data_IF_659142630885
#
_entry.id   IF_659142630885
#
_cell.length_a   1.000
_cell.length_b   1.000
_cell.length_c   1.000
_cell.angle_alpha   90.00
_cell.angle_beta   90.00
_cell.angle_gamma   90.00
#
_symmetry.space_group_name_H-M   'P 1'
#
loop_
_entity.id
_entity.type
_entity.pdbx_description
1 polymer ?
#
# COMPACT_ATOMS: atom_id res chain seq x y z
N UNK A 1 8.12 -1.45 33.52
CA UNK A 1 8.18 -2.06 32.11
C UNK A 1 9.79 -1.23 32.15
N UNK A 2 10.39 -1.84 31.76
CA UNK A 2 12.21 -1.37 31.30
C UNK A 2 11.97 -0.16 30.34
N UNK A 3 12.27 1.00 30.23
CA UNK A 3 12.47 1.99 29.58
C UNK A 3 13.05 1.66 28.35
N UNK A 4 12.44 1.27 27.50
CA UNK A 4 13.33 0.63 26.32
C UNK A 4 13.27 1.68 25.11
N UNK A 5 14.61 1.67 24.36
CA UNK A 5 14.67 2.92 23.82
C UNK A 5 14.28 2.41 22.03
N UNK A 6 12.56 2.19 22.08
CA UNK A 6 12.18 2.05 20.65
C UNK A 6 12.25 3.30 19.45
N UNK A 7 12.90 2.57 18.12
CA UNK A 7 12.60 3.61 17.21
C UNK A 7 11.35 3.07 16.42
N UNK A 8 10.13 3.51 15.76
CA UNK A 8 9.72 3.97 14.72
C UNK A 8 10.04 4.60 13.53
N UNK A 9 9.96 3.06 12.15
CA UNK A 9 9.85 3.87 10.63
C UNK A 9 9.11 3.69 9.87
N UNK A 10 8.56 4.52 9.50
CA UNK A 10 7.28 4.41 8.64
C UNK A 10 7.04 5.87 7.88
N UNK A 11 6.19 5.63 6.64
CA UNK A 11 5.79 6.62 6.23
C UNK A 11 4.51 6.75 5.76
N UNK A 12 3.64 6.45 5.36
CA UNK A 12 2.24 5.85 5.05
C UNK A 12 1.36 5.45 5.61
N UNK A 13 -0.09 5.45 5.82
CA UNK A 13 -1.23 5.32 6.98
C UNK A 13 -1.28 3.78 7.07
N UNK A 14 -0.96 2.80 6.60
CA UNK A 14 -0.77 1.99 7.34
C UNK A 14 0.25 1.92 8.07
N UNK A 15 1.62 2.27 8.12
CA UNK A 15 2.67 2.67 9.08
C UNK A 15 1.77 3.48 10.63
N UNK A 16 1.06 4.39 9.88
CA UNK A 16 0.77 5.08 11.16
C UNK A 16 -0.38 4.61 11.54
N UNK A 17 -1.05 3.59 11.45
CA UNK A 17 -1.88 2.79 12.12
C UNK A 17 -1.23 1.85 12.69
N UNK A 18 -0.21 1.24 12.54
CA UNK A 18 0.96 0.37 13.51
C UNK A 18 1.19 1.08 14.44
N UNK A 19 2.06 2.76 14.43
CA UNK A 19 2.32 3.16 15.03
C UNK A 19 1.25 3.53 16.46
N UNK A 20 0.44 4.21 16.08
CA UNK A 20 -0.87 3.82 17.13
C UNK A 20 -1.05 3.08 17.53
N UNK A 21 -1.14 1.45 17.30
CA UNK A 21 -1.70 0.18 18.01
C UNK A 21 -0.47 0.50 19.32
N UNK A 22 0.91 0.95 18.73
CA UNK A 22 2.20 0.39 19.94
C UNK A 22 1.45 1.63 21.32
N UNK A 23 1.41 3.06 20.30
CA UNK A 23 1.05 3.82 21.42
C UNK A 23 0.33 3.39 22.79
N UNK A 24 -1.00 2.84 21.94
CA UNK A 24 -2.60 3.16 22.51
C UNK A 24 -2.11 1.55 23.44
N UNK A 25 -1.15 0.81 23.38
CA UNK A 25 -0.74 -0.23 24.11
C UNK A 25 0.01 -0.42 25.09
N UNK A 26 0.38 0.62 25.21
CA UNK A 26 1.74 1.70 26.35
C UNK A 26 3.31 1.12 26.12
N UNK A 27 3.83 0.63 24.43
CA UNK A 27 4.60 0.83 24.13
C UNK A 27 5.35 1.96 23.62
N UNK A 28 6.33 2.34 24.50
CA UNK A 28 6.55 3.61 24.46
C UNK A 28 8.07 4.25 23.11
N UNK A 29 7.33 4.69 21.94
CA UNK A 29 8.20 5.01 20.98
C UNK A 29 8.94 6.29 21.09
N UNK A 30 10.42 6.33 21.08
CA UNK A 30 10.84 7.27 21.91
C UNK A 30 11.70 8.37 20.53
N UNK A 31 11.51 7.58 19.40
CA UNK A 31 11.56 8.55 18.22
C UNK A 31 11.04 8.01 16.70
N UNK A 32 10.30 8.84 16.36
CA UNK A 32 10.04 8.23 14.77
C UNK A 32 10.97 8.83 13.81
N UNK A 33 11.26 7.90 12.65
CA UNK A 33 11.69 8.01 11.71
C UNK A 33 10.40 8.19 10.10
N UNK A 34 10.85 8.84 9.24
CA UNK A 34 9.57 9.35 8.51
C UNK A 34 10.37 9.83 7.19
N UNK A 35 10.28 9.77 6.19
CA UNK A 35 10.03 10.62 4.99
C UNK A 35 9.61 11.86 5.27
N UNK A 36 10.41 12.85 4.19
CA UNK A 36 10.61 14.38 4.28
C UNK A 36 9.28 14.76 3.93
N UNK A 37 9.09 15.57 4.26
CA UNK A 37 7.46 16.19 4.15
C UNK A 37 7.41 16.82 2.33
N UNK A 38 6.45 16.55 1.85
CA UNK A 38 6.28 16.78 0.53
C UNK A 38 5.06 17.99 0.41
N UNK A 39 5.89 18.83 -0.63
CA UNK A 39 4.59 19.77 -1.44
C UNK A 39 3.62 19.07 -1.91
N UNK A 40 2.42 19.31 -1.96
CA UNK A 40 1.07 19.28 -2.74
C UNK A 40 0.35 20.25 -3.36
N UNK A 41 -0.37 20.24 -5.04
CA UNK A 41 -1.38 21.24 -5.21
C UNK A 41 -0.30 22.32 -5.79
N UNK A 42 -1.31 23.45 -6.31
CA UNK A 42 -1.02 24.28 -6.89
C UNK A 42 -0.66 25.41 -6.36
N UNK A 43 -0.87 25.09 -4.81
CA UNK A 43 -0.09 26.15 -4.02
C UNK A 43 0.82 25.57 -3.24
N UNK A 44 1.83 24.63 -3.35
CA UNK A 44 2.82 24.08 -2.56
C UNK A 44 2.48 24.07 -1.09
N UNK A 45 1.23 23.88 -0.76
CA UNK A 45 0.94 23.13 0.64
C UNK A 45 1.92 22.06 1.16
N UNK A 46 2.38 22.33 2.12
CA UNK A 46 3.46 21.75 2.76
C UNK A 46 2.31 20.06 3.78
N UNK A 47 2.83 18.91 3.12
CA UNK A 47 1.60 17.80 4.15
C UNK A 47 3.04 16.92 4.26
N UNK A 48 2.91 16.92 5.75
CA UNK A 48 3.22 15.76 6.38
C UNK A 48 2.85 13.93 5.94
N UNK A 49 3.84 13.25 6.77
CA UNK A 49 3.33 11.73 6.05
C UNK A 49 2.28 11.40 7.85
N UNK A 50 1.48 10.75 7.13
CA UNK A 50 0.50 9.95 8.44
C UNK A 50 1.37 9.96 9.76
N UNK A 51 2.51 9.05 9.60
CA UNK A 51 3.43 8.62 10.77
C UNK A 51 3.49 9.82 11.37
N UNK A 52 3.68 11.15 10.70
CA UNK A 52 4.66 12.06 11.19
C UNK A 52 3.29 13.13 11.86
N UNK A 53 2.11 12.88 11.41
CA UNK A 53 0.80 13.67 12.20
C UNK A 53 0.46 12.51 13.48
N UNK A 54 0.52 11.37 13.65
CA UNK A 54 0.62 10.85 14.66
C UNK A 54 1.32 10.80 16.10
N UNK A 55 3.01 11.16 15.76
CA UNK A 55 4.18 11.50 16.31
C UNK A 55 3.60 13.41 16.59
N UNK A 56 3.09 13.47 16.17
CA UNK A 56 3.16 15.02 17.08
C UNK A 56 2.12 15.19 17.52
N UNK A 57 0.79 14.29 17.47
CA UNK A 57 -0.02 14.06 18.28
C UNK A 57 0.28 13.38 19.90
N UNK A 58 1.25 12.75 19.95
CA UNK A 58 1.78 12.03 20.85
C UNK A 58 3.24 13.14 21.51
N UNK A 59 3.54 13.98 20.86
CA UNK A 59 4.65 14.74 21.12
C UNK A 59 5.77 14.17 21.12
N UNK A 60 6.31 12.93 20.04
CA UNK A 60 7.54 12.19 19.68
C UNK A 60 8.37 12.58 19.07
N UNK A 61 9.10 13.09 19.17
CA UNK A 61 10.79 13.60 17.94
C UNK A 61 10.67 12.89 17.02
N UNK A 62 10.32 13.38 15.74
CA UNK A 62 10.44 13.43 14.55
C UNK A 62 11.81 14.00 13.63
N UNK A 63 12.77 12.55 12.99
CA UNK A 63 13.44 12.59 12.34
C UNK A 63 13.34 12.39 10.87
N UNK A 64 13.66 13.01 9.61
CA UNK A 64 13.11 13.00 8.24
C UNK A 64 13.98 13.24 7.82
N UNK A 65 15.34 12.15 7.45
CA UNK A 65 16.42 12.09 6.74
C UNK A 65 16.17 11.92 5.28
N UNK A 66 16.72 12.63 4.16
CA UNK A 66 16.53 12.95 2.60
C UNK A 66 17.31 11.79 1.97
N UNK A 67 18.19 11.14 2.69
CA UNK A 67 18.58 10.01 2.60
C UNK A 67 19.58 9.11 3.91
N UNK A 68 18.25 8.16 4.23
CA UNK A 68 18.76 7.28 5.58
C UNK A 68 20.91 7.10 5.01
N UNK A 69 20.73 6.72 4.11
CA UNK A 69 22.06 5.82 3.70
C UNK A 69 23.38 7.16 4.00
N UNK A 70 22.87 8.48 4.19
CA UNK A 70 24.09 9.49 4.13
C UNK A 70 23.85 10.51 5.66
N UNK A 71 22.46 10.05 6.30
CA UNK A 71 22.56 10.54 7.45
C UNK A 71 21.35 9.73 8.27
N UNK A 72 22.24 9.33 9.05
CA UNK A 72 21.75 8.43 10.47
C UNK A 72 22.11 8.79 11.82
N UNK A 73 23.11 10.06 11.85
CA UNK A 73 23.36 10.21 13.37
C UNK A 73 22.56 10.36 14.69
N UNK A 74 21.45 10.91 14.33
CA UNK A 74 20.05 10.76 15.31
C UNK A 74 19.96 9.68 15.71
N UNK A 75 19.69 8.68 14.98
CA UNK A 75 19.52 7.27 15.26
C UNK A 75 20.57 6.73 15.95
N UNK A 76 22.05 6.73 15.86
CA UNK A 76 23.22 6.30 16.28
C UNK A 76 23.07 6.92 18.00
N UNK A 77 23.06 8.23 17.93
CA UNK A 77 22.77 9.12 19.15
C UNK A 77 21.88 8.59 20.13
N UNK A 78 20.85 8.77 19.28
CA UNK A 78 19.64 7.82 19.95
C UNK A 78 19.80 6.31 20.73
N UNK A 79 20.59 5.73 20.46
CA UNK A 79 21.20 4.66 20.96
C UNK A 79 19.53 3.17 21.15
N UNK A 80 19.03 2.74 19.94
CA UNK A 80 17.96 1.96 20.16
C UNK A 80 18.29 0.66 20.23
N UNK A 81 17.19 0.43 21.22
CA UNK A 81 17.10 -0.75 22.06
C UNK A 81 16.48 -2.23 20.71
N UNK A 82 15.45 -1.47 20.18
CA UNK A 82 14.58 -2.35 19.16
C UNK A 82 14.18 -0.89 18.19
N UNK A 83 14.49 -1.39 17.14
CA UNK A 83 13.71 -0.47 15.25
C UNK A 83 12.74 -1.53 15.35
N UNK A 84 11.51 -0.80 14.92
CA UNK A 84 9.99 -1.00 14.58
C UNK A 84 10.21 -0.42 13.33
N UNK A 85 9.65 -0.91 11.37
CA UNK A 85 9.71 -0.54 10.47
C UNK A 85 8.35 -1.06 9.74
N UNK A 86 7.33 -0.73 9.14
CA UNK A 86 6.57 -0.55 8.06
C UNK A 86 6.55 0.59 7.30
N UNK A 87 6.72 0.06 5.71
CA UNK A 87 6.40 0.62 4.65
C UNK A 87 7.57 2.07 4.89
N UNK A 88 8.65 2.48 5.11
CA UNK A 88 9.25 3.37 5.55
C UNK A 88 9.76 3.98 4.32
N UNK A 89 10.16 3.11 3.16
CA UNK A 89 10.38 3.53 1.85
C UNK A 89 11.75 4.02 1.57
N UNK A 90 12.88 3.02 2.59
CA UNK A 90 14.40 3.83 2.57
C UNK A 90 14.65 2.24 2.04
N UNK A 91 16.09 2.15 1.65
CA UNK A 91 16.73 0.77 2.46
C UNK A 91 17.60 1.42 3.63
N UNK A 92 17.65 1.46 4.48
CA UNK A 92 17.94 0.73 5.88
C UNK A 92 19.44 0.47 5.82
N UNK A 93 20.80 1.47 5.89
CA UNK A 93 21.91 1.05 5.79
C UNK A 93 22.24 -0.11 7.34
N UNK A 94 23.65 -0.69 7.25
CA UNK A 94 24.03 -1.62 7.99
C UNK A 94 24.11 -1.35 9.03
N UNK A 95 24.70 0.20 9.13
CA UNK A 95 25.29 0.52 10.15
C UNK A 95 23.80 0.74 11.34
N UNK A 96 22.68 1.05 10.58
CA UNK A 96 21.53 1.15 11.35
C UNK A 96 21.04 -0.34 11.61
N UNK A 97 20.93 -1.04 10.64
CA UNK A 97 20.43 -2.96 11.65
C UNK A 97 21.40 -3.02 12.62
N UNK A 98 22.39 -3.23 12.41
CA UNK A 98 23.20 -3.54 13.76
C UNK A 98 23.31 -2.73 14.47
N UNK A 99 22.58 -1.44 14.65
CA UNK A 99 22.60 -0.63 16.40
C UNK A 99 21.81 -1.37 17.46
N UNK A 100 20.73 -1.97 16.99
CA UNK A 100 19.62 -2.60 18.46
C UNK A 100 19.67 -3.62 18.52
N UNK A 101 20.42 -3.92 19.83
CA UNK A 101 20.71 -5.10 20.86
C UNK A 101 19.18 -6.27 20.53
N UNK A 102 17.70 -5.86 20.09
CA UNK A 102 17.05 -6.92 19.81
C UNK A 102 16.33 -6.86 18.41
N UNK A 103 17.15 -5.91 17.77
CA UNK A 103 17.38 -5.81 15.93
C UNK A 103 16.39 -4.94 15.37
N UNK A 104 16.52 -5.06 14.23
CA UNK A 104 15.54 -4.28 13.62
C UNK A 104 14.70 -5.17 12.92
N UNK A 105 12.94 -5.19 13.15
CA UNK A 105 11.97 -6.00 12.63
C UNK A 105 11.04 -4.94 11.61
N UNK A 106 11.10 -5.65 10.92
CA UNK A 106 9.89 -5.08 9.98
C UNK A 106 8.34 -5.99 9.79
N UNK A 107 7.75 -5.21 9.55
CA UNK A 107 5.75 -6.03 9.37
C UNK A 107 5.93 -5.69 7.89
N UNK A 108 5.59 -6.51 6.73
CA UNK A 108 5.59 -6.43 5.65
C UNK A 108 4.39 -7.03 5.24
N UNK A 109 3.84 -6.12 4.00
CA UNK A 109 2.40 -6.83 3.75
C UNK A 109 2.30 -8.08 2.75
N UNK A 110 3.20 -9.06 3.21
CA UNK A 110 2.37 -10.34 2.36
C UNK A 110 2.77 -11.60 3.25
N UNK A 111 2.21 -12.58 3.26
CA UNK A 111 3.34 -14.14 3.38
C UNK A 111 4.36 -14.30 2.88
N UNK A 112 5.46 -13.83 3.26
CA UNK A 112 6.82 -14.38 2.81
C UNK A 112 6.87 -15.34 2.47
N UNK A 113 8.19 -16.45 1.79
CA UNK A 113 8.69 -15.14 0.86
C UNK A 113 7.43 -14.61 -0.40
N UNK A 114 6.22 -14.95 -0.47
CA UNK A 114 5.83 -14.32 -1.77
C UNK A 114 5.87 -12.88 -1.15
N UNK A 115 5.93 -12.39 -2.85
CA UNK A 115 5.82 -10.70 -2.49
C UNK A 115 6.73 -10.05 -1.89
N UNK A 116 8.17 -10.61 -1.75
CA UNK A 116 9.15 -9.60 -1.48
C UNK A 116 9.07 -8.76 -2.44
N UNK A 117 9.33 -7.20 -1.74
CA UNK A 117 8.94 -5.84 -2.29
C UNK A 117 8.63 -4.29 -2.51
N UNK A 118 8.85 -3.81 -3.36
CA UNK A 118 7.63 -2.43 -2.85
C UNK A 118 6.02 -2.12 -3.10
N UNK A 119 5.46 -3.40 -3.73
CA UNK A 119 4.35 -3.07 -3.93
C UNK A 119 3.14 -4.72 -3.26
N UNK A 120 3.26 -5.69 -2.81
CA UNK A 120 2.84 -6.59 -2.15
C UNK A 120 1.72 -6.60 -2.18
N UNK A 121 0.92 -5.77 -1.96
CA UNK A 121 -1.09 -5.62 -1.18
C UNK A 121 -1.82 -5.40 -2.70
N UNK A 122 -0.57 -4.43 -3.25
CA UNK A 122 -1.37 -4.30 -4.66
C UNK A 122 -1.65 -5.62 -5.54
N UNK A 123 0.12 -6.05 -5.91
CA UNK A 123 0.60 -7.35 -6.52
C UNK A 123 -0.93 -8.39 -5.98
N UNK A 124 -0.71 -8.99 -4.86
CA UNK A 124 -1.84 -9.74 -4.24
C UNK A 124 -3.54 -9.85 -4.76
N UNK A 125 -3.51 -8.53 -4.85
CA UNK A 125 -5.16 -7.96 -5.62
C UNK A 125 -5.11 -8.28 -6.60
N UNK A 126 -4.32 -7.89 -7.68
CA UNK A 126 -4.08 -7.65 -8.97
C UNK A 126 -3.83 -9.26 -10.36
N UNK A 127 -3.31 -9.90 -9.08
CA UNK A 127 -3.05 -11.64 -9.85
C UNK A 127 -4.07 -11.82 -9.13
N UNK A 128 -5.12 -11.98 -8.18
CA UNK A 128 -6.42 -12.20 -7.60
C UNK A 128 -6.42 -13.25 -6.88
N UNK A 129 -5.35 -13.31 -5.61
CA UNK A 129 -5.43 -13.69 -4.56
C UNK A 129 -6.59 -13.88 -3.83
N UNK A 130 -6.78 -15.22 -2.98
CA UNK A 130 -7.99 -14.60 -2.15
C UNK A 130 -7.48 -14.72 -0.53
N UNK A 131 -6.38 -14.67 -0.63
CA UNK A 131 -5.84 -14.48 0.86
C UNK A 131 -4.16 -14.03 0.63
N UNK A 132 -3.79 -13.06 1.25
CA UNK A 132 -2.93 -12.29 1.79
C UNK A 132 -2.68 -12.18 3.07
N UNK A 133 -1.35 -11.28 3.73
CA UNK A 133 -1.41 -11.16 5.15
C UNK A 133 -0.09 -10.64 5.38
N UNK A 134 0.47 -10.43 6.66
CA UNK A 134 1.58 -9.39 7.08
C UNK A 134 2.54 -10.30 7.87
N UNK A 135 3.60 -10.45 7.47
CA UNK A 135 5.02 -11.15 7.73
C UNK A 135 5.85 -10.15 9.00
N UNK A 136 5.96 -10.75 10.05
CA UNK A 136 6.77 -9.66 11.08
C UNK A 136 8.04 -10.50 10.49
N UNK A 137 9.09 -10.07 10.10
CA UNK A 137 10.04 -10.64 10.06
C UNK A 137 11.63 -9.29 10.63
N UNK A 138 12.62 -10.04 10.62
CA UNK A 138 13.98 -9.49 11.04
C UNK A 138 15.04 -9.05 9.92
N UNK A 139 15.04 -7.80 9.69
CA UNK A 139 15.48 -7.01 8.38
C UNK A 139 16.89 -7.69 8.74
N UNK A 140 17.19 -7.35 7.34
CA UNK A 140 18.33 -8.18 6.39
C UNK A 140 18.85 -6.85 5.36
N UNK A 141 20.06 -7.04 4.76
CA UNK A 141 20.81 -6.54 4.02
C UNK A 141 20.23 -6.47 2.74
N UNK A 142 19.67 -7.37 2.25
CA UNK A 142 18.82 -8.01 1.07
C UNK A 142 17.30 -7.66 1.42
N UNK A 143 16.84 -7.29 0.57
CA UNK A 143 15.35 -6.58 0.56
C UNK A 143 14.50 -7.70 0.91
N UNK A 144 13.48 -7.86 1.65
CA UNK A 144 12.64 -8.40 2.50
C UNK A 144 12.77 -10.18 2.62
N UNK A 145 14.14 -10.03 2.26
CA UNK A 145 14.90 -11.70 2.45
C UNK A 145 14.90 -12.34 4.24
N UNK A 146 15.17 -11.31 5.15
CA UNK A 146 15.24 -11.65 6.38
C UNK A 146 14.78 -12.74 6.75
N UNK A 147 14.85 -13.45 7.94
CA UNK A 147 14.22 -14.78 8.50
C UNK A 147 12.85 -14.38 9.46
N UNK A 148 11.49 -14.75 9.26
CA UNK A 148 10.32 -14.41 9.83
C UNK A 148 10.50 -15.18 11.09
N UNK A 149 9.86 -14.15 11.86
CA UNK A 149 9.46 -14.56 13.10
C UNK A 149 7.78 -15.26 12.89
N UNK A 150 6.68 -14.60 12.48
CA UNK A 150 5.36 -14.85 12.94
C UNK A 150 4.63 -14.07 11.49
N UNK A 151 3.65 -14.96 11.03
CA UNK A 151 2.86 -14.38 9.97
C UNK A 151 1.26 -14.57 10.42
N UNK A 152 0.53 -13.95 10.10
CA UNK A 152 -1.07 -13.99 9.62
C UNK A 152 -1.83 -13.57 8.44
N UNK A 153 -2.47 -14.13 8.33
CA UNK A 153 -3.30 -14.36 7.49
C UNK A 153 -4.73 -13.16 6.85
N UNK A 154 -4.95 -12.80 5.81
CA UNK A 154 -6.49 -11.87 5.89
C UNK A 154 -6.71 -11.99 4.54
N UNK A 155 -7.70 -12.36 4.24
CA UNK A 155 -8.84 -12.87 3.46
C UNK A 155 -9.41 -11.55 2.41
N UNK A 156 -8.88 -11.76 1.21
CA UNK A 156 -8.94 -10.70 0.11
C UNK A 156 -10.67 -10.72 -0.63
N UNK A 157 -10.95 -10.07 -0.06
CA UNK A 157 -13.03 -10.19 -0.36
C UNK A 157 -12.81 -9.22 -1.85
N UNK A 158 -13.92 -9.97 -2.75
CA UNK A 158 -14.70 -9.46 -3.84
C UNK A 158 -14.42 -7.85 -4.00
N UNK A 159 -14.97 -7.38 -2.72
CA UNK A 159 -15.10 -5.89 -2.40
C UNK A 159 -14.35 -5.32 -1.82
N UNK A 160 -13.05 -5.32 -1.96
CA UNK A 160 -11.69 -5.40 -1.51
C UNK A 160 -10.86 -4.56 -2.58
N UNK A 161 -10.66 -3.17 -2.39
CA UNK A 161 -9.43 -2.49 -3.35
C UNK A 161 -7.99 -2.48 -2.30
N UNK A 162 -6.80 -1.73 -3.13
CA UNK A 162 -5.82 -0.93 -2.33
C UNK A 162 -5.94 -0.14 -1.40
N UNK A 163 -7.46 0.40 -1.14
CA UNK A 163 -7.46 1.00 0.15
C UNK A 163 -7.75 0.04 1.22
N UNK A 164 -8.68 -0.22 1.23
CA UNK A 164 -9.60 -1.32 2.32
C UNK A 164 -8.43 -2.48 3.00
N UNK A 165 -7.42 -2.85 1.64
CA UNK A 165 -6.76 -3.81 2.16
C UNK A 165 -5.59 -3.30 2.86
N UNK A 166 -4.77 -2.48 2.32
CA UNK A 166 -4.17 -1.74 3.34
C UNK A 166 -4.27 -1.12 4.48
N UNK A 167 -5.79 -0.77 5.16
CA UNK A 167 -6.39 -0.67 6.55
C UNK A 167 -6.28 -1.54 7.04
N UNK A 168 -6.63 -3.04 6.72
CA UNK A 168 -6.93 -4.44 7.21
C UNK A 168 -5.79 -4.58 7.70
N UNK A 169 -4.53 -4.44 6.52
CA UNK A 169 -3.45 -4.91 7.31
C UNK A 169 -2.35 -4.47 7.57
N UNK A 170 -2.82 -2.74 7.92
CA UNK A 170 -2.30 -1.85 8.70
C UNK A 170 -2.50 -2.43 10.54
N UNK A 171 -4.05 -3.08 10.52
CA UNK A 171 -4.82 -3.19 11.79
C UNK A 171 -3.93 -4.83 12.34
N UNK A 172 -3.73 -5.32 11.33
CA UNK A 172 -3.22 -6.88 11.59
C UNK A 172 -1.88 -7.01 11.56
N UNK A 173 -0.68 -5.82 11.28
CA UNK A 173 0.42 -5.60 11.46
C UNK A 173 0.36 -5.11 13.02
N UNK A 174 0.21 -4.51 13.42
CA UNK A 174 -0.22 -3.54 14.59
C UNK A 174 -0.34 -4.89 15.96
N UNK A 175 -2.00 -5.72 15.02
CA UNK A 175 -2.08 -6.78 16.42
C UNK A 175 -0.45 -8.13 16.32
N UNK A 176 -0.44 -8.41 14.87
CA UNK A 176 0.87 -9.19 14.73
C UNK A 176 2.19 -8.86 15.98
N UNK A 177 2.63 -7.93 16.01
CA UNK A 177 3.45 -6.63 16.37
C UNK A 177 3.73 -6.87 17.92
N UNK A 178 2.20 -6.98 18.65
CA UNK A 178 1.91 -6.75 19.82
C UNK A 178 2.10 -8.30 20.25
N UNK A 179 1.82 -9.48 19.11
CA UNK A 179 1.60 -10.60 20.14
C UNK A 179 2.72 -10.83 20.29
N UNK A 180 3.38 -10.67 19.71
CA UNK A 180 5.37 -11.04 19.49
C UNK A 180 6.45 -9.98 20.39
N UNK A 181 5.89 -8.84 20.79
CA UNK A 181 6.88 -7.85 21.21
C UNK A 181 7.71 -8.29 22.39
N UNK A 182 6.83 -8.62 23.07
CA UNK A 182 7.75 -9.15 24.52
C UNK A 182 8.65 -10.27 24.36
N UNK A 183 8.40 -11.31 23.52
CA UNK A 183 9.57 -12.25 23.40
C UNK A 183 10.44 -11.36 22.32
N UNK A 184 10.09 -10.88 21.06
CA UNK A 184 11.53 -9.87 20.41
C UNK A 184 12.42 -8.94 21.74
N UNK A 185 11.66 -8.40 22.63
CA UNK A 185 12.62 -7.70 23.06
C UNK A 185 12.88 -8.66 24.84
N UNK A 186 13.11 -9.80 24.67
CA UNK A 186 13.23 -10.62 25.94
C UNK A 186 14.60 -11.72 24.59
N UNK A 187 14.45 -11.21 23.86
CA UNK A 187 15.69 -12.10 23.06
C UNK A 187 15.33 -13.19 23.08
N UNK A 188 14.13 -14.01 22.90
CA UNK A 188 13.92 -15.16 22.67
C UNK A 188 13.08 -15.44 21.65
N UNK A 189 12.75 -15.05 20.64
CA UNK A 189 12.42 -15.23 19.42
C UNK A 189 12.82 -15.59 18.60
N UNK A 190 11.88 -16.87 17.95
CA UNK A 190 12.63 -17.57 16.63
C UNK A 190 12.55 -17.25 15.62
N UNK A 191 13.81 -17.08 14.99
CA UNK A 191 13.10 -16.53 13.49
C UNK A 191 13.44 -17.74 12.94
N UNK A 192 12.58 -17.95 11.80
CA UNK A 192 12.84 -19.37 10.62
C UNK A 192 13.50 -18.62 9.28
N UNK A 193 14.20 -18.72 8.35
CA UNK A 193 14.47 -18.24 6.90
C UNK A 193 13.70 -18.92 6.15
N UNK A 194 13.94 -17.98 5.29
CA UNK A 194 12.57 -18.05 4.30
C UNK A 194 12.84 -19.25 3.18
N UNK A 195 12.16 -19.48 2.54
CA UNK A 195 12.51 -20.90 1.52
C UNK A 195 12.42 -19.91 0.28
N UNK A 196 14.02 -19.60 -0.44
CA UNK A 196 14.33 -19.15 -1.60
C UNK A 196 13.67 -19.40 -2.92
N UNK A 197 13.33 -20.73 -2.65
CA UNK A 197 12.53 -21.78 -4.31
C UNK A 197 10.99 -21.24 -4.10
N UNK A 198 10.35 -20.29 -3.23
CA UNK A 198 9.36 -20.09 -3.31
C UNK A 198 8.99 -18.46 -3.43
N UNK A 199 10.02 -17.85 -3.34
CA UNK A 199 10.19 -15.99 -3.89
C UNK A 199 9.73 -16.25 -4.63
N UNK A 200 8.42 -14.67 -4.81
CA UNK A 200 7.70 -14.03 -5.79
C UNK A 200 8.24 -12.85 -5.76
N UNK A 201 8.80 -12.01 -6.49
CA UNK A 201 8.64 -10.26 -6.16
C UNK A 201 7.69 -9.37 -6.79
N UNK A 202 7.53 -8.31 -6.10
CA UNK A 202 6.50 -7.44 -5.92
C UNK A 202 7.19 -6.05 -6.62
N UNK A 203 7.85 -5.77 -7.59
CA UNK A 203 8.13 -4.66 -8.08
C UNK A 203 7.22 -3.65 -7.63
N UNK A 204 7.54 -2.16 -7.27
CA UNK A 204 6.85 -1.22 -7.49
C UNK A 204 6.31 -0.69 -8.84
N UNK A 205 4.80 -0.93 -9.01
CA UNK A 205 4.07 -0.38 -9.71
C UNK A 205 4.47 0.56 -10.50
N UNK A 206 4.67 0.30 -11.95
CA UNK A 206 5.29 1.65 -13.04
C UNK A 206 3.73 1.97 -13.13
N UNK A 207 4.18 3.38 -14.08
CA UNK A 207 3.41 4.54 -14.60
C UNK A 207 2.29 3.53 -16.05
N UNK A 208 3.11 2.77 -16.53
CA UNK A 208 2.84 2.30 -17.61
C UNK A 208 1.55 0.90 -17.31
N UNK A 209 1.99 0.44 -16.42
CA UNK A 209 0.96 -0.11 -15.45
C UNK A 209 -0.18 0.51 -14.92
N UNK A 210 -0.62 1.74 -14.75
CA UNK A 210 -1.80 2.05 -14.89
C UNK A 210 -2.69 2.34 -15.83
N UNK A 211 -1.98 1.72 -17.34
CA UNK A 211 -2.87 2.04 -18.71
C UNK A 211 -3.59 0.34 -18.68
N UNK A 212 -4.82 0.38 -18.53
CA UNK A 212 -5.45 -0.99 -18.72
C UNK A 212 -5.81 -1.20 -20.30
N UNK A 213 -5.28 -2.46 -20.34
CA UNK A 213 -4.88 -3.66 -21.43
C UNK A 213 -6.61 -4.01 -21.70
N UNK A 214 -6.98 -4.06 -22.56
CA UNK A 214 -8.92 -4.53 -22.95
C UNK A 214 -8.56 -5.99 -23.60
N UNK A 215 -6.67 -5.61 -23.75
CA UNK A 215 -6.58 -7.60 -24.44
C UNK A 215 -6.82 -8.73 -23.37
N UNK A 216 -6.58 -8.31 -22.40
CA UNK A 216 -6.50 -9.05 -20.36
C UNK A 216 -7.79 -9.70 -20.27
N UNK A 217 -7.69 -10.41 -19.69
CA UNK A 217 -8.82 -11.13 -18.93
C UNK A 217 -9.98 -10.05 -18.19
N UNK A 218 -11.21 -10.40 -18.40
CA UNK A 218 -11.99 -9.43 -17.84
C UNK A 218 -11.58 -9.47 -16.21
N UNK A 219 -11.58 -10.65 -15.18
CA UNK A 219 -11.06 -10.41 -14.05
C UNK A 219 -10.02 -9.90 -13.86
N UNK A 220 -9.18 -10.13 -14.54
CA UNK A 220 -7.47 -9.29 -14.43
C UNK A 220 -7.99 -7.97 -14.59
N UNK A 221 -8.61 -7.34 -15.57
CA UNK A 221 -8.87 -5.95 -15.41
C UNK A 221 -9.71 -5.03 -14.33
N UNK A 222 -10.84 -6.14 -14.18
CA UNK A 222 -11.45 -6.16 -12.84
C UNK A 222 -10.04 -5.66 -11.47
N UNK A 223 -9.27 -6.52 -11.42
CA UNK A 223 -8.26 -6.31 -9.94
C UNK A 223 -7.27 -5.84 -10.54
N UNK A 224 -7.15 -5.07 -11.66
CA UNK A 224 -6.00 -4.10 -12.02
C UNK A 224 -7.00 -3.14 -11.20
N UNK A 225 -8.29 -2.32 -11.65
CA UNK A 225 -8.94 -1.07 -11.16
C UNK A 225 -9.34 -1.08 -9.87
N UNK A 226 -9.21 -2.55 -8.99
CA UNK A 226 -9.09 -2.71 -7.54
C UNK A 226 -7.40 -2.29 -6.91
N UNK A 227 -6.74 -2.97 -7.79
CA UNK A 227 -5.19 -2.71 -7.20
C UNK A 227 -4.48 -1.61 -7.37
N UNK A 228 -5.04 -0.17 -8.08
CA UNK A 228 -4.77 0.14 -8.36
C UNK A 228 -5.96 1.69 -7.50
N UNK A 229 -7.05 1.49 -7.19
CA UNK A 229 -7.71 2.35 -6.34
C UNK A 229 -7.28 3.08 -5.46
N UNK A 230 -7.04 3.80 -4.60
CA UNK A 230 -7.74 5.09 -5.16
C UNK A 230 -6.63 6.27 -6.15
N UNK A 231 -5.27 5.74 -5.63
CA UNK A 231 -4.04 6.07 -6.57
C UNK A 231 -3.18 4.97 -6.39
N UNK A 232 -2.66 5.17 -7.77
CA UNK A 232 -2.52 6.45 -8.89
C UNK A 232 -3.92 6.18 -9.53
N UNK A 233 -4.77 5.42 -9.70
CA UNK A 233 -6.25 4.90 -10.57
C UNK A 233 -5.46 4.35 -11.93
N UNK A 234 -6.19 3.03 -12.16
CA UNK A 234 -6.26 2.83 -13.72
C UNK A 234 -6.66 3.51 -14.62
N UNK A 235 -6.33 3.43 -15.70
CA UNK A 235 -7.12 4.36 -16.42
C UNK A 235 -7.41 3.36 -18.27
N UNK A 236 -8.00 4.06 -18.82
CA UNK A 236 -8.25 4.04 -20.61
C UNK A 236 -7.93 5.30 -21.46
N UNK A 237 -7.51 5.27 -22.23
CA UNK A 237 -7.30 6.75 -23.19
C UNK A 237 -9.40 6.97 -23.65
N UNK A 238 -9.69 7.93 -23.56
CA UNK A 238 -11.46 8.39 -23.79
C UNK A 238 -10.98 9.42 -24.99
N UNK A 239 -10.89 9.55 -26.32
CA UNK A 239 -10.32 10.62 -27.20
C UNK A 239 -9.39 11.64 -26.94
N UNK A 240 -8.09 11.01 -26.78
CA UNK A 240 -6.66 10.64 -26.29
C UNK A 240 -6.84 11.71 -25.31
N UNK A 241 -7.93 11.46 -24.11
CA UNK A 241 -7.40 12.06 -22.95
C UNK A 241 -7.92 10.68 -21.75
N UNK A 242 -6.59 10.54 -20.51
CA UNK A 242 -6.88 9.75 -19.48
C UNK A 242 -8.19 9.95 -18.96
N UNK A 243 -8.70 8.58 -19.24
CA UNK A 243 -9.96 8.76 -18.22
C UNK A 243 -9.79 7.35 -17.45
N UNK A 244 -9.51 8.11 -16.31
CA UNK A 244 -9.07 7.02 -15.01
C UNK A 244 -10.53 6.30 -14.75
N UNK A 245 -10.71 4.73 -14.03
CA UNK A 245 -11.88 3.89 -14.02
C UNK A 245 -11.44 3.50 -12.31
N UNK A 246 -11.60 4.41 -11.49
CA UNK A 246 -11.30 4.15 -9.50
C UNK A 246 -12.08 3.25 -9.09
N UNK A 247 -13.19 2.85 -9.41
CA UNK A 247 -14.35 1.91 -9.02
C UNK A 247 -14.78 1.09 -10.06
N UNK A 248 -15.34 -0.22 -10.47
CA UNK A 248 -16.30 -0.75 -11.26
C UNK A 248 -16.84 -1.91 -10.90
N UNK A 249 -18.02 -2.70 -11.73
CA UNK A 249 -18.24 -3.48 -11.58
C UNK A 249 -18.35 -4.38 -12.81
N UNK A 250 -18.90 -5.86 -12.43
CA UNK A 250 -19.21 -6.67 -13.86
C UNK A 250 -20.31 -6.88 -14.02
N UNK A 251 -20.94 -6.77 -15.31
CA UNK A 251 -21.87 -7.20 -15.68
C UNK A 251 -21.87 -8.03 -16.64
N UNK A 252 -21.90 -9.82 -16.71
CA UNK A 252 -22.40 -10.41 -17.44
C UNK A 252 -23.24 -10.14 -18.61
N UNK A 253 -22.42 -9.38 -19.52
CA UNK A 253 -23.86 -9.02 -20.33
C UNK A 253 -22.83 -8.25 -21.21
N UNK A 254 -22.33 -9.17 -23.02
CA UNK A 254 -21.43 -8.92 -23.59
C UNK A 254 -21.75 -7.47 -24.39
N UNK A 255 -21.24 -6.65 -25.07
CA UNK A 255 -21.07 -5.24 -25.60
C UNK A 255 -19.84 -5.63 -26.62
N UNK A 256 -19.93 -4.44 -27.45
CA UNK A 256 -19.10 -4.71 -28.75
C UNK A 256 -18.09 -3.61 -27.56
N UNK A 257 -16.56 -4.92 -28.19
CA UNK A 257 -15.72 -4.74 -27.60
C UNK A 257 -14.88 -3.18 -27.75
N UNK A 258 -13.92 -2.33 -26.60
CA UNK A 258 -13.84 -1.43 -26.67
C UNK A 258 -14.73 -0.14 -26.40
N UNK A 259 -16.12 -0.66 -26.30
CA UNK A 259 -17.35 0.67 -27.05
C UNK A 259 -18.07 1.15 -25.82
N UNK A 260 -17.68 2.45 -25.57
CA UNK A 260 -18.18 2.92 -24.56
C UNK A 260 -19.79 3.45 -24.80
N UNK A 261 -20.67 2.39 -23.67
CA UNK A 261 -21.55 2.36 -23.53
C UNK A 261 -22.80 2.59 -22.34
N UNK A 262 -24.14 3.50 -22.76
CA UNK A 262 -24.81 3.86 -21.33
C UNK A 262 -25.25 2.65 -21.38
N UNK A 263 -25.21 2.21 -19.60
CA UNK A 263 -26.01 1.11 -18.34
C UNK A 263 -27.05 1.81 -18.05
N UNK A 264 -28.33 1.20 -17.90
CA UNK A 264 -29.37 1.46 -17.23
C UNK A 264 -29.81 3.01 -17.59
N UNK A 265 -29.84 4.06 -16.40
CA UNK A 265 -30.18 5.10 -16.78
C UNK A 265 -29.58 5.99 -16.98
N UNK A 266 -28.68 5.83 -16.31
CA UNK A 266 -27.63 7.31 -15.99
C UNK A 266 -25.86 6.56 -15.79
N UNK A 267 -25.58 5.40 -16.25
CA UNK A 267 -23.84 4.82 -15.92
C UNK A 267 -23.37 4.81 -17.30
N UNK A 268 -22.42 4.15 -16.97
CA UNK A 268 -21.37 4.22 -18.59
C UNK A 268 -20.81 2.64 -17.88
N UNK A 269 -20.59 1.85 -19.18
CA UNK A 269 -20.31 0.57 -19.66
C UNK A 269 -18.90 0.91 -20.54
N UNK A 270 -18.17 0.06 -20.14
CA UNK A 270 -16.81 -1.03 -21.53
C UNK A 270 -17.35 -1.90 -22.10
N UNK A 271 -17.28 -2.61 -23.42
CA UNK A 271 -17.58 -3.86 -23.26
C UNK A 271 -16.40 -4.67 -23.24
N UNK A 272 -16.38 -5.76 -22.72
CA UNK A 272 -15.08 -6.79 -22.44
C UNK A 272 -15.21 -7.44 -23.72
N UNK A 273 -14.28 -8.72 -23.38
CA UNK A 273 -14.28 -9.42 -24.37
C UNK A 273 -15.62 -10.67 -23.99
N UNK A 274 -15.52 -10.96 -22.12
CA UNK A 274 -17.27 -11.64 -22.38
C UNK A 274 -18.38 -11.01 -21.19
N UNK A 275 -17.98 -10.09 -21.06
CA UNK A 275 -19.34 -8.87 -20.46
C UNK A 275 -18.75 -7.64 -20.33
N UNK A 276 -19.08 -6.73 -19.59
CA UNK A 276 -19.30 -5.35 -19.80
C UNK A 276 -19.09 -5.30 -18.30
N UNK A 277 -17.81 -3.91 -18.39
CA UNK A 277 -16.79 -3.02 -17.41
C UNK A 277 -18.29 -1.80 -16.96
N UNK A 278 -18.45 -2.18 -16.09
CA UNK A 278 -19.84 -0.96 -15.24
C UNK A 278 -18.95 0.06 -14.60
N UNK A 279 -18.83 0.87 -14.74
CA UNK A 279 -18.00 2.22 -14.23
C UNK A 279 -19.18 2.85 -12.90
N UNK A 280 -18.00 2.78 -11.73
CA UNK A 280 -19.16 3.13 -10.50
C UNK A 280 -18.54 4.72 -10.14
N UNK A 281 -16.95 4.95 -10.23
CA UNK A 281 -16.24 6.08 -10.03
C UNK A 281 -15.39 6.57 -10.68
N UNK A 282 -15.68 7.30 -11.20
CA UNK A 282 -14.16 7.45 -12.46
C UNK A 282 -13.80 9.43 -12.39
N UNK A 283 -12.74 9.34 -13.07
CA UNK A 283 -12.12 10.90 -13.46
C UNK A 283 -11.56 10.73 -14.92
N UNK A 284 -11.84 11.58 -15.16
CA UNK A 284 -11.59 12.49 -16.74
C UNK A 284 -10.41 13.59 -16.61
N UNK A 285 -9.30 13.24 -17.35
CA UNK A 285 -7.92 13.93 -17.01
C UNK A 285 -8.43 15.61 -16.84
N UNK A 286 -7.97 15.97 -15.96
CA UNK A 286 -8.12 17.94 -15.72
C UNK A 286 -9.34 18.26 -14.50
N UNK A 287 -10.13 17.40 -14.41
CA UNK A 287 -11.32 16.96 -13.86
C UNK A 287 -11.60 16.31 -12.25
N UNK A 288 -12.31 16.88 -11.91
CA UNK A 288 -12.00 15.96 -10.05
C UNK A 288 -12.72 14.73 -10.54
N UNK A 289 -12.69 14.15 -9.13
CA UNK A 289 -12.96 12.32 -9.08
C UNK A 289 -14.55 12.95 -9.03
N UNK A 290 -15.63 11.71 -9.96
CA UNK A 290 -17.29 11.25 -9.56
C UNK A 290 -17.09 10.54 -9.57
N UNK A 291 -18.81 10.33 -9.23
CA UNK A 291 -19.67 9.34 -9.54
C UNK A 291 -19.94 8.96 -10.96
N UNK A 292 -20.03 7.89 -11.44
CA UNK A 292 -20.23 7.60 -12.92
C UNK A 292 -21.88 8.58 -13.72
N UNK A 293 -22.83 8.12 -12.36
CA UNK A 293 -23.93 8.84 -12.30
C UNK A 293 -24.23 10.91 -12.82
N UNK A 294 -23.30 11.44 -11.86
CA UNK A 294 -22.61 12.75 -11.66
C UNK A 294 -22.22 12.71 -13.50
N UNK A 295 -20.53 12.11 -13.53
CA UNK A 295 -20.26 12.09 -14.84
C UNK A 295 -21.19 12.25 -15.70
N UNK A 296 -22.02 10.87 -16.18
CA UNK A 296 -23.00 10.65 -16.66
C UNK A 296 -23.77 12.02 -17.53
N UNK A 297 -24.32 12.61 -16.68
CA UNK A 297 -25.39 13.87 -16.43
C UNK A 297 -24.85 15.23 -17.03
N UNK A 298 -23.44 15.12 -16.59
CA UNK A 298 -22.49 16.21 -16.89
C UNK A 298 -22.11 16.24 -18.43
N UNK A 299 -20.65 15.34 -18.83
CA UNK A 299 -19.84 15.36 -19.79
C UNK A 299 -20.18 13.77 -20.56
N UNK A 300 -20.69 12.97 -19.64
CA UNK A 300 -20.17 11.25 -20.00
C UNK A 300 -21.38 11.59 -21.17
N UNK A 301 -22.84 11.19 -21.07
CA UNK A 301 -23.66 11.92 -22.33
C UNK A 301 -23.09 11.76 -23.61
N UNK A 302 -22.26 12.66 -23.67
CA UNK A 302 -21.70 13.15 -25.35
C UNK A 302 -20.69 12.24 -25.62
N UNK A 303 -20.12 11.25 -24.55
CA UNK A 303 -18.86 10.34 -24.70
C UNK A 303 -19.47 9.09 -24.93
N UNK A 304 -21.00 8.38 -24.81
CA UNK A 304 -21.43 7.09 -25.14
C UNK A 304 -21.18 7.05 -27.02
N UNK A 305 -20.80 5.73 -27.21
CA UNK A 305 -20.44 5.44 -28.73
C UNK A 305 -18.95 5.83 -29.00
N UNK A 306 -17.69 6.39 -28.39
CA UNK A 306 -16.66 5.88 -28.73
C UNK A 306 -15.95 5.20 -28.55
N UNK A 307 -15.10 4.70 -28.83
CA UNK A 307 -14.19 3.08 -28.31
C UNK A 307 -12.79 3.90 -27.26
N UNK A 308 -13.03 3.26 -26.62
CA UNK A 308 -11.75 3.03 -25.83
C UNK A 308 -10.46 2.67 -25.84
N UNK A 309 -9.47 3.06 -25.69
CA UNK A 309 -8.16 2.66 -25.91
C UNK A 309 -6.92 2.39 -25.05
#
# INVERSE_FOLDING_TARGET
>A
MENRRIIFMGTPKIASIVLKTMLENDIHVGLVVTQPDKKKGRKQQVVYSEVKEVALEYDIPVFQPVKIKLDYQEIVDFAPDLIVTCAYGQIVPKEVLDLPQYGCVNLHGSLLPKYRGGAPIQRAIWNGDKVSGMSLMKMAPKMDAGPVLAQKEIEILPSDNSTSLFDKMGICAGELLLDHFEEICSGKAVYVEQDESKVIFSPVLSKEEEHIDLNQDDEHILNQIRAFSDAPGAYVFLKGKKFKILKASYLNEQNEFGLLIKIGKNKLGIGLHSGTLVIETCQMEGKPVMDCTSFFNGQGRNLVGNIVE
#
